data_IF_429328916251
#
_entry.id   IF_429328916251
#
_cell.length_a   1.000
_cell.length_b   1.000
_cell.length_c   1.000
_cell.angle_alpha   90.00
_cell.angle_beta   90.00
_cell.angle_gamma   90.00
#
_symmetry.space_group_name_H-M   'P 1'
#
loop_
_entity.id
_entity.type
_entity.pdbx_description
1 polymer ?
#
# COMPACT_ATOMS: atom_id res chain seq x y z
N UNK A 1 -8.05 -35.03 -4.32
CA UNK A 1 -7.31 -34.30 -3.42
C UNK A 1 -7.91 -33.51 -2.60
N UNK A 2 -8.54 -33.49 -0.83
CA UNK A 2 -9.09 -32.33 -0.28
C UNK A 2 -8.93 -31.23 -0.50
N UNK A 3 -10.00 -30.51 -0.82
CA UNK A 3 -10.00 -29.40 -1.19
C UNK A 3 -10.26 -28.70 0.17
N UNK A 4 -9.32 -27.13 0.25
CA UNK A 4 -9.33 -26.27 1.58
C UNK A 4 -10.69 -26.43 2.21
N UNK A 5 -11.82 -26.19 1.22
CA UNK A 5 -13.30 -26.04 1.84
C UNK A 5 -13.31 -27.48 2.29
N UNK A 6 -13.32 -28.51 2.08
CA UNK A 6 -13.43 -29.57 2.83
C UNK A 6 -12.55 -29.80 4.16
N UNK A 7 -11.11 -29.63 4.30
CA UNK A 7 -10.35 -29.68 4.96
C UNK A 7 -11.03 -28.86 6.41
N UNK A 8 -11.16 -27.61 5.55
CA UNK A 8 -12.17 -26.24 6.91
C UNK A 8 -13.12 -26.89 7.54
N UNK A 9 -14.51 -27.61 6.51
CA UNK A 9 -15.45 -28.47 7.49
C UNK A 9 -14.85 -29.19 8.32
N UNK A 10 -14.26 -30.26 7.48
CA UNK A 10 -13.81 -31.40 8.52
C UNK A 10 -13.52 -30.51 10.28
N UNK A 11 -12.25 -29.88 9.83
CA UNK A 11 -11.74 -29.04 11.37
C UNK A 11 -13.04 -28.04 12.05
N UNK A 12 -13.87 -27.75 11.20
CA UNK A 12 -15.18 -27.25 11.76
C UNK A 12 -16.26 -27.74 12.94
N UNK A 13 -16.26 -29.27 12.11
CA UNK A 13 -16.89 -29.97 12.82
C UNK A 13 -16.36 -30.74 14.39
N UNK A 14 -14.94 -30.86 13.97
CA UNK A 14 -14.40 -31.45 14.90
C UNK A 14 -14.12 -30.87 16.21
N UNK A 15 -14.08 -29.31 16.09
CA UNK A 15 -13.93 -28.35 17.03
C UNK A 15 -15.17 -27.95 17.64
N UNK A 16 -16.74 -28.05 17.29
CA UNK A 16 -17.73 -28.21 17.55
C UNK A 16 -18.25 -27.18 16.76
N UNK A 17 -18.07 -26.30 16.23
CA UNK A 17 -18.17 -25.03 15.27
C UNK A 17 -19.32 -24.88 14.70
N UNK A 18 -20.68 -24.07 14.39
CA UNK A 18 -21.60 -24.00 13.62
C UNK A 18 -21.32 -23.66 12.32
N UNK A 19 -21.97 -24.17 11.16
CA UNK A 19 -21.87 -22.95 9.83
C UNK A 19 -21.95 -22.07 9.75
N UNK A 20 -22.50 -21.57 10.68
CA UNK A 20 -23.69 -20.03 11.22
C UNK A 20 -22.88 -19.05 12.16
N UNK A 21 -21.73 -19.82 12.61
CA UNK A 21 -20.84 -19.22 13.40
C UNK A 21 -19.39 -19.11 12.32
N UNK A 22 -19.13 -20.14 12.05
CA UNK A 22 -18.04 -19.92 10.75
C UNK A 22 -18.25 -18.85 9.75
N UNK A 23 -19.44 -19.05 9.08
CA UNK A 23 -19.79 -17.68 8.00
C UNK A 23 -20.20 -16.72 8.58
N UNK A 24 -20.65 -16.48 9.82
CA UNK A 24 -20.46 -14.70 9.92
C UNK A 24 -18.98 -14.11 10.17
N UNK A 25 -18.03 -15.05 10.92
CA UNK A 25 -16.39 -14.70 11.04
C UNK A 25 -15.70 -14.23 9.79
N UNK A 26 -16.44 -15.20 8.92
CA UNK A 26 -15.79 -15.00 7.21
C UNK A 26 -16.58 -14.10 6.28
N UNK A 27 -17.68 -13.19 7.09
CA UNK A 27 -18.36 -12.24 6.20
C UNK A 27 -19.15 -13.13 4.76
N UNK A 28 -19.65 -14.37 5.09
CA UNK A 28 -20.12 -15.24 4.33
C UNK A 28 -21.73 -15.27 4.35
N UNK A 29 -22.59 -15.78 3.38
CA UNK A 29 -23.67 -16.61 4.57
C UNK A 29 -23.25 -18.09 4.66
N UNK A 30 -24.47 -18.62 5.29
CA UNK A 30 -23.78 -19.95 5.42
C UNK A 30 -24.46 -21.09 4.35
N UNK A 31 -25.35 -20.25 3.21
CA UNK A 31 -25.12 -21.26 2.00
C UNK A 31 -24.12 -20.67 1.27
N UNK A 32 -23.08 -19.89 1.44
CA UNK A 32 -22.28 -19.79 0.66
C UNK A 32 -20.84 -20.55 1.17
N UNK A 33 -20.61 -20.39 2.91
CA UNK A 33 -19.90 -21.51 3.28
C UNK A 33 -19.90 -22.72 2.49
N UNK A 34 -21.56 -23.33 2.81
CA UNK A 34 -21.58 -24.52 2.51
C UNK A 34 -21.09 -24.74 0.69
N UNK A 35 -21.62 -23.94 0.12
CA UNK A 35 -20.58 -24.29 -1.44
C UNK A 35 -18.94 -24.54 -1.59
N UNK A 36 -18.81 -23.46 -0.44
CA UNK A 36 -17.29 -23.71 -0.44
C UNK A 36 -17.00 -25.24 0.30
N UNK A 37 -17.76 -25.36 1.23
CA UNK A 37 -17.16 -26.55 2.19
C UNK A 37 -17.26 -27.63 1.20
N UNK A 38 -18.38 -27.70 0.14
CA UNK A 38 -18.52 -28.87 -0.63
C UNK A 38 -17.78 -28.65 -2.19
N UNK A 39 -16.90 -27.60 -2.15
CA UNK A 39 -15.85 -27.65 -3.22
C UNK A 39 -16.73 -27.03 -4.48
N UNK A 40 -17.67 -26.50 -4.31
CA UNK A 40 -18.46 -25.93 -5.52
C UNK A 40 -17.88 -24.49 -5.63
N UNK A 41 -17.38 -23.61 -4.38
CA UNK A 41 -16.91 -22.60 -4.50
C UNK A 41 -15.45 -22.50 -3.62
N UNK A 42 -14.58 -21.28 -3.79
CA UNK A 42 -13.36 -21.38 -2.55
C UNK A 42 -13.19 -19.97 -2.62
N UNK A 43 -12.80 -19.78 -0.93
CA UNK A 43 -12.00 -18.80 -0.27
C UNK A 43 -11.28 -17.89 -0.59
N UNK A 44 -11.80 -16.70 -0.57
CA UNK A 44 -10.46 -15.66 -0.67
C UNK A 44 -9.30 -15.46 -0.22
N UNK A 45 -8.07 -14.94 -0.83
CA UNK A 45 -6.97 -14.98 0.26
C UNK A 45 -7.05 -14.44 1.68
N UNK A 46 -7.98 -13.64 1.77
CA UNK A 46 -8.49 -12.95 3.06
C UNK A 46 -9.08 -13.73 3.79
N UNK A 47 -10.38 -14.42 3.47
CA UNK A 47 -10.80 -15.15 4.26
C UNK A 47 -9.47 -16.58 4.31
N UNK A 48 -8.69 -17.15 4.17
CA UNK A 48 -7.48 -17.77 4.11
C UNK A 48 -6.56 -17.61 5.30
N UNK A 49 -6.46 -15.68 5.46
CA UNK A 49 -5.83 -15.88 6.53
C UNK A 49 -6.74 -15.49 7.35
N UNK A 50 -7.94 -15.14 8.08
CA UNK A 50 -9.01 -14.93 8.40
C UNK A 50 -9.41 -16.69 9.39
N UNK A 51 -9.09 -17.40 8.52
CA UNK A 51 -9.24 -19.12 8.68
C UNK A 51 -8.08 -19.30 9.77
N UNK A 52 -6.92 -18.81 9.09
CA UNK A 52 -5.18 -19.48 10.07
C UNK A 52 -5.37 -18.73 11.31
N UNK A 53 -5.99 -17.51 11.97
CA UNK A 53 -6.26 -17.09 12.72
C UNK A 53 -7.44 -17.08 13.49
N UNK A 54 -8.35 -17.92 12.84
CA UNK A 54 -9.74 -18.16 13.93
C UNK A 54 -9.21 -19.87 14.26
N UNK A 55 -8.45 -20.89 13.99
CA UNK A 55 -8.13 -21.70 13.74
C UNK A 55 -6.72 -22.15 14.78
N UNK A 56 -6.09 -20.88 14.84
CA UNK A 56 -4.79 -21.13 15.46
C UNK A 56 -3.81 -22.33 14.56
N UNK A 57 -3.93 -21.61 13.27
CA UNK A 57 -2.82 -23.18 12.13
C UNK A 57 -1.82 -21.67 11.40
N UNK A 58 -1.03 -22.74 11.24
CA UNK A 58 0.06 -21.92 10.59
C UNK A 58 -0.34 -21.28 8.92
N UNK A 59 -0.26 -19.86 8.33
CA UNK A 59 -0.54 -19.47 7.63
C UNK A 59 -0.12 -20.25 6.05
N UNK A 60 0.85 -20.79 6.84
CA UNK A 60 1.30 -21.41 5.75
C UNK A 60 0.85 -22.73 4.71
N UNK A 61 0.12 -23.61 5.67
CA UNK A 61 -0.23 -24.98 5.11
C UNK A 61 -1.40 -24.15 4.28
N UNK A 62 -2.15 -23.36 4.91
CA UNK A 62 -3.27 -23.26 4.58
C UNK A 62 -3.41 -22.63 2.81
N UNK A 63 -2.31 -21.23 3.39
CA UNK A 63 -1.97 -20.95 1.52
C UNK A 63 -1.51 -21.77 0.77
N UNK A 64 -0.64 -22.72 0.98
CA UNK A 64 -0.28 -24.05 0.10
C UNK A 64 -1.84 -24.53 -0.38
N UNK A 65 -2.33 -24.92 0.61
CA UNK A 65 -3.66 -25.39 0.00
C UNK A 65 -5.16 -24.59 -0.68
N UNK A 66 -4.88 -23.69 -0.30
CA UNK A 66 -5.45 -22.56 -1.12
C UNK A 66 -5.12 -22.29 -2.65
N UNK A 67 -3.37 -22.63 -2.93
CA UNK A 67 -3.32 -22.34 -3.72
C UNK A 67 -3.55 -23.29 -4.97
N UNK A 68 -3.23 -24.77 -4.34
CA UNK A 68 -3.49 -26.11 -4.73
C UNK A 68 -5.19 -26.13 -5.65
N UNK A 69 -5.64 -26.21 -4.65
CA UNK A 69 -7.00 -25.30 -5.24
C UNK A 69 -7.87 -24.72 -6.23
N UNK A 70 -6.77 -23.41 -6.40
CA UNK A 70 -7.24 -22.45 -7.60
C UNK A 70 -6.57 -23.20 -8.78
N UNK A 71 -5.31 -23.93 -8.46
CA UNK A 71 -4.89 -24.53 -9.68
C UNK A 71 -6.37 -25.78 -10.30
N UNK A 72 -6.15 -26.58 -9.20
CA UNK A 72 -7.42 -27.43 -9.73
C UNK A 72 -8.61 -27.06 -9.86
N UNK A 73 -9.01 -25.62 -9.71
CA UNK A 73 -10.20 -25.00 -10.08
C UNK A 73 -9.89 -24.93 -11.80
N UNK A 74 -8.84 -24.25 -12.04
CA UNK A 74 -8.25 -23.63 -13.93
C UNK A 74 -7.76 -24.97 -13.93
N UNK A 75 -7.98 -26.36 -14.15
CA UNK A 75 -7.77 -27.70 -14.60
C UNK A 75 -8.63 -27.81 -15.66
N UNK A 76 -9.86 -28.16 -15.02
CA UNK A 76 -11.24 -28.35 -15.55
C UNK A 76 -11.70 -27.60 -16.99
N UNK A 77 -11.25 -26.52 -17.30
CA UNK A 77 -11.17 -25.70 -18.74
C UNK A 77 -10.44 -26.34 -19.48
N UNK A 78 -8.77 -26.61 -19.01
CA UNK A 78 -8.29 -27.64 -20.13
C UNK A 78 -8.29 -28.61 -20.50
N UNK A 79 -9.20 -29.32 -19.61
CA UNK A 79 -9.40 -31.25 -19.59
C UNK A 79 -10.89 -31.02 -20.52
N UNK A 80 -11.62 -29.81 -20.61
CA UNK A 80 -13.05 -29.83 -21.72
C UNK A 80 -12.44 -30.00 -22.97
N UNK A 81 -11.32 -29.46 -23.56
CA UNK A 81 -10.23 -29.18 -24.21
C UNK A 81 -9.63 -30.68 -24.82
N UNK A 82 -9.68 -31.24 -23.74
CA UNK A 82 -8.58 -32.35 -24.01
C UNK A 82 -9.06 -33.77 -24.44
N UNK A 83 -8.71 -33.79 -25.75
CA UNK A 83 -9.01 -35.02 -26.33
C UNK A 83 -8.38 -36.62 -26.30
N UNK A 84 -7.40 -36.52 -25.22
CA UNK A 84 -6.77 -37.83 -24.38
C UNK A 84 -5.47 -37.35 -23.35
N UNK A 85 -5.02 -38.30 -22.86
CA UNK A 85 -4.36 -37.82 -21.90
C UNK A 85 -3.02 -37.62 -22.19
N UNK A 86 -1.96 -37.87 -23.01
CA UNK A 86 -1.26 -37.49 -23.87
C UNK A 86 -1.40 -35.76 -24.34
N UNK A 87 -2.42 -35.88 -24.81
CA UNK A 87 -3.21 -34.33 -24.99
C UNK A 87 -3.11 -33.16 -23.88
N UNK A 88 -3.40 -33.96 -22.63
CA UNK A 88 -3.37 -33.12 -21.12
C UNK A 88 -1.80 -32.94 -21.37
N UNK A 89 -1.02 -34.00 -21.12
CA UNK A 89 0.57 -33.90 -21.07
C UNK A 89 0.98 -32.10 -22.13
N UNK A 90 0.50 -32.31 -23.05
CA UNK A 90 1.01 -30.99 -24.03
C UNK A 90 0.25 -29.74 -23.40
N UNK A 91 -0.80 -29.72 -23.32
CA UNK A 91 -1.25 -28.53 -22.86
C UNK A 91 -0.84 -27.98 -21.63
N UNK A 92 -0.40 -29.02 -20.60
CA UNK A 92 0.18 -28.39 -19.59
C UNK A 92 1.37 -28.04 -19.41
N UNK A 93 2.06 -28.77 -20.46
CA UNK A 93 3.29 -28.29 -20.86
C UNK A 93 3.73 -27.24 -22.02
N UNK A 94 2.49 -26.74 -22.34
CA UNK A 94 2.02 -25.19 -23.19
C UNK A 94 1.45 -24.26 -22.99
N UNK A 95 0.38 -24.48 -21.68
CA UNK A 95 0.20 -23.36 -20.97
C UNK A 95 0.91 -22.81 -19.97
N UNK A 96 1.63 -21.72 -20.63
CA UNK A 96 2.33 -20.63 -19.96
C UNK A 96 2.01 -20.26 -18.93
N UNK A 97 0.84 -19.66 -18.52
CA UNK A 97 0.03 -19.59 -17.30
C UNK A 97 0.06 -20.06 -16.33
N UNK A 98 -0.19 -21.76 -16.44
CA UNK A 98 -0.22 -22.81 -15.57
C UNK A 98 1.31 -22.90 -15.59
N UNK A 99 2.83 -22.93 -16.27
CA UNK A 99 3.83 -23.86 -15.62
C UNK A 99 4.62 -22.07 -15.34
N UNK A 100 4.16 -20.93 -15.46
CA UNK A 100 4.65 -19.70 -14.98
C UNK A 100 3.98 -19.67 -13.70
N UNK A 101 2.99 -19.96 -13.29
CA UNK A 101 2.32 -20.29 -11.70
C UNK A 101 2.50 -20.74 -11.08
N UNK A 102 2.95 -22.00 -11.46
CA UNK A 102 3.76 -23.25 -10.78
C UNK A 102 4.96 -23.40 -10.33
N UNK A 103 6.01 -22.68 -11.11
CA UNK A 103 7.29 -22.18 -11.13
C UNK A 103 7.30 -21.35 -9.83
N UNK A 104 6.71 -20.07 -10.15
CA UNK A 104 6.40 -19.04 -9.27
C UNK A 104 5.66 -19.60 -7.62
N UNK A 105 4.87 -20.73 -7.50
CA UNK A 105 4.89 -21.41 -6.29
C UNK A 105 5.82 -22.45 -6.20
N UNK A 106 6.30 -23.15 -6.50
CA UNK A 106 7.66 -24.11 -6.09
C UNK A 106 8.43 -23.09 -5.78
N UNK A 107 8.73 -22.14 -6.64
CA UNK A 107 9.91 -20.96 -6.15
C UNK A 107 9.29 -20.35 -4.65
N UNK A 108 8.12 -19.86 -4.32
CA UNK A 108 7.74 -19.00 -3.35
C UNK A 108 7.43 -20.15 -2.16
N UNK A 109 7.39 -21.47 -2.26
CA UNK A 109 7.46 -22.16 -1.29
C UNK A 109 9.05 -22.74 -0.73
N UNK A 110 10.25 -22.74 -1.65
CA UNK A 110 11.13 -23.13 -1.19
C UNK A 110 11.88 -21.81 -0.83
N UNK A 111 11.68 -20.83 -0.74
CA UNK A 111 12.45 -18.99 -0.43
C UNK A 111 11.29 -18.67 0.85
N UNK A 112 10.09 -18.92 1.11
CA UNK A 112 9.46 -18.35 2.44
C UNK A 112 10.25 -19.38 3.65
N UNK A 113 10.72 -20.00 3.18
CA UNK A 113 11.75 -21.06 4.29
C UNK A 113 12.83 -20.33 5.25
N UNK A 114 13.07 -19.69 4.29
CA UNK A 114 14.38 -18.89 4.29
C UNK A 114 15.05 -17.08 5.01
N UNK A 115 13.87 -16.47 4.92
CA UNK A 115 13.67 -14.88 4.78
C UNK A 115 12.34 -14.34 5.38
N UNK A 116 11.86 -14.33 6.58
CA UNK A 116 10.22 -13.67 6.90
C UNK A 116 10.63 -11.92 6.42
N UNK A 117 9.78 -11.57 6.04
CA UNK A 117 9.50 -10.12 6.16
C UNK A 117 9.79 -9.38 7.02
N UNK A 118 10.65 -8.33 7.29
CA UNK A 118 11.04 -7.51 8.80
C UNK A 118 10.74 -6.59 8.63
N UNK A 119 9.56 -5.36 9.25
CA UNK A 119 9.29 -4.14 8.71
C UNK A 119 9.57 -3.63 9.97
N UNK A 120 10.21 -2.54 10.13
CA UNK A 120 10.29 -2.12 11.58
C UNK A 120 9.84 -0.24 11.62
N UNK A 121 9.10 0.45 12.10
CA UNK A 121 8.86 1.98 12.24
C UNK A 121 9.15 2.81 13.43
N UNK A 122 9.78 3.58 12.67
CA UNK A 122 10.55 4.52 13.72
C UNK A 122 10.05 6.02 13.93
N UNK A 123 8.92 6.96 14.93
CA UNK A 123 8.69 8.83 14.59
C UNK A 123 10.49 9.01 14.85
N UNK A 124 10.77 10.59 14.18
CA UNK A 124 12.10 10.62 14.60
C UNK A 124 11.32 11.81 15.99
N UNK A 125 12.37 12.07 16.89
CA UNK A 125 12.38 12.97 17.92
C UNK A 125 11.97 14.29 17.63
N UNK A 126 11.95 15.09 18.42
CA UNK A 126 11.41 16.83 18.35
C UNK A 126 12.69 17.37 18.45
N UNK A 127 12.48 18.42 17.38
CA UNK A 127 12.03 18.76 16.73
C UNK A 127 11.34 18.19 14.87
N UNK A 128 12.54 17.11 14.70
CA UNK A 128 12.31 16.57 13.33
C UNK A 128 10.80 16.09 13.21
N UNK A 129 10.13 15.46 13.80
CA UNK A 129 8.92 14.91 13.82
C UNK A 129 7.87 16.10 13.11
N UNK A 130 7.97 17.46 12.96
CA UNK A 130 7.31 18.20 12.31
C UNK A 130 7.13 18.13 11.43
N UNK A 131 8.55 17.46 11.13
CA UNK A 131 8.88 18.17 9.39
C UNK A 131 9.10 16.26 8.83
N UNK A 132 9.26 15.03 9.18
CA UNK A 132 9.42 14.11 8.94
C UNK A 132 8.12 13.21 10.05
N UNK A 133 7.24 12.22 9.03
CA UNK A 133 6.34 11.86 9.82
C UNK A 133 6.37 10.75 10.82
N UNK A 134 7.28 9.94 8.95
CA UNK A 134 7.75 8.10 9.89
C UNK A 134 9.06 8.27 9.31
N UNK A 135 9.81 6.96 9.69
CA UNK A 135 10.76 6.28 8.83
C UNK A 135 10.47 4.71 9.00
N UNK A 136 10.66 3.91 8.13
CA UNK A 136 10.02 2.72 8.01
C UNK A 136 11.19 2.04 7.38
N UNK A 137 12.01 1.14 7.74
CA UNK A 137 12.90 0.26 7.49
C UNK A 137 12.05 -1.28 7.44
N UNK A 138 12.46 -1.80 5.51
CA UNK A 138 11.54 -2.61 4.99
C UNK A 138 12.80 -3.70 4.76
N UNK A 139 12.73 -4.82 5.40
CA UNK A 139 13.67 -6.21 4.96
C UNK A 139 13.30 -7.49 3.97
N UNK A 140 13.16 -7.56 3.35
CA UNK A 140 12.89 -9.53 3.11
C UNK A 140 12.22 -9.25 1.71
N UNK A 141 11.08 -10.34 1.90
CA UNK A 141 9.97 -10.90 0.30
C UNK A 141 8.87 -10.28 0.77
N UNK A 142 8.49 -9.24 -0.43
CA UNK A 142 7.19 -8.83 -0.62
C UNK A 142 6.52 -10.53 -1.58
N UNK A 143 5.84 -10.78 -1.04
CA UNK A 143 4.95 -11.96 -1.56
C UNK A 143 4.03 -12.20 -2.83
N UNK A 144 4.20 -12.88 -3.71
CA UNK A 144 3.03 -12.93 -4.58
C UNK A 144 2.98 -11.17 -5.74
N UNK A 145 3.84 -10.39 -5.78
CA UNK A 145 3.64 -9.32 -6.32
C UNK A 145 4.83 -8.74 -6.93
N UNK A 146 4.82 -8.93 -8.18
CA UNK A 146 6.07 -7.92 -9.10
C UNK A 146 5.54 -6.51 -8.88
N UNK A 147 4.23 -5.85 -8.55
CA UNK A 147 4.31 -4.40 -8.19
C UNK A 147 3.27 -4.42 -7.08
N UNK A 148 4.16 -2.90 -6.31
CA UNK A 148 2.93 -2.32 -5.11
C UNK A 148 2.45 -1.29 -5.63
N UNK A 149 1.28 -0.52 -5.60
CA UNK A 149 0.74 0.05 -5.75
C UNK A 149 0.21 1.34 -4.23
N UNK A 150 1.03 2.22 -4.62
CA UNK A 150 0.80 3.39 -3.78
C UNK A 150 0.32 4.74 -3.88
N UNK A 151 -0.78 4.72 -2.99
CA UNK A 151 -1.63 5.69 -3.36
C UNK A 151 -1.76 7.23 -3.18
N UNK A 152 -2.50 7.99 -3.34
CA UNK A 152 -2.18 9.35 -3.09
C UNK A 152 -2.99 9.76 -1.73
N UNK A 153 -1.93 10.05 -0.90
CA UNK A 153 -1.91 10.49 0.54
C UNK A 153 -1.66 11.77 0.65
N UNK A 154 -0.84 12.52 -0.11
CA UNK A 154 -0.99 14.20 -0.02
C UNK A 154 1.01 14.48 0.75
N UNK A 155 1.62 13.15 1.00
CA UNK A 155 2.77 13.24 1.28
C UNK A 155 3.77 13.72 0.29
N UNK A 156 5.06 13.43 0.45
CA UNK A 156 6.01 13.06 0.18
C UNK A 156 6.90 12.39 1.04
N UNK A 157 7.48 11.39 -0.39
CA UNK A 157 8.17 10.27 0.13
C UNK A 157 9.57 9.98 -0.13
N UNK A 158 10.61 9.77 0.46
CA UNK A 158 12.05 9.73 0.35
C UNK A 158 12.01 8.32 0.39
N UNK A 159 12.90 7.60 -0.68
CA UNK A 159 12.96 5.96 -0.51
C UNK A 159 14.30 5.99 -0.77
N UNK A 160 15.12 5.10 0.06
CA UNK A 160 16.55 4.54 -0.12
C UNK A 160 16.83 3.22 0.09
N UNK A 161 17.33 2.90 -1.29
CA UNK A 161 17.47 1.16 -1.43
C UNK A 161 18.79 0.83 -0.55
N UNK A 162 18.72 0.12 0.12
CA UNK A 162 19.60 -0.51 0.68
C UNK A 162 20.31 -1.65 0.32
N UNK A 163 19.80 -1.96 -0.96
CA UNK A 163 20.57 -2.95 -1.40
C UNK A 163 20.63 -2.50 -2.97
N UNK A 164 21.30 -3.59 -3.84
CA UNK A 164 21.78 -3.28 -5.49
C UNK A 164 20.82 -4.08 -6.46
N UNK A 165 19.38 -4.15 -5.94
CA UNK A 165 18.70 -4.14 -6.51
C UNK A 165 18.31 -3.29 -7.44
N UNK A 166 17.85 -3.30 -8.91
CA UNK A 166 17.51 -2.02 -9.52
C UNK A 166 15.85 -2.27 -9.08
N UNK A 167 15.29 -1.21 -9.20
CA UNK A 167 13.66 -0.76 -8.94
C UNK A 167 13.46 0.00 -10.17
N UNK A 168 11.71 -0.32 -10.92
CA UNK A 168 11.28 0.71 -11.54
C UNK A 168 9.92 1.41 -10.89
N UNK A 169 9.43 2.40 -11.32
CA UNK A 169 8.35 2.59 -11.04
C UNK A 169 7.52 2.96 -12.93
N UNK A 170 6.56 2.12 -12.24
CA UNK A 170 5.42 2.27 -13.87
C UNK A 170 4.87 3.47 -14.31
N UNK A 171 6.11 4.61 -14.56
CA UNK A 171 5.47 5.86 -15.15
C UNK A 171 5.50 5.58 -16.83
N UNK A 172 4.66 6.10 -17.85
CA UNK A 172 4.85 6.28 -19.29
C UNK A 172 6.17 7.27 -19.71
N UNK A 173 7.45 7.27 -19.92
CA UNK A 173 7.89 5.69 -20.19
C UNK A 173 8.08 5.56 -18.88
N UNK A 174 8.66 4.28 -18.56
CA UNK A 174 9.05 3.00 -17.67
C UNK A 174 10.40 4.00 -16.87
N UNK A 175 10.51 4.72 -15.61
CA UNK A 175 11.67 4.84 -15.09
C UNK A 175 12.75 3.83 -14.11
N UNK A 176 13.43 3.59 -14.61
CA UNK A 176 14.54 2.93 -13.67
C UNK A 176 15.17 4.22 -12.61
N UNK A 177 14.73 3.29 -11.19
CA UNK A 177 15.17 4.04 -9.71
C UNK A 177 16.47 3.26 -9.61
N UNK A 178 17.03 3.97 -8.79
CA UNK A 178 18.62 3.74 -8.38
C UNK A 178 18.67 4.53 -7.06
N UNK A 179 19.32 3.75 -6.23
CA UNK A 179 19.91 4.06 -4.60
C UNK A 179 18.96 4.28 -4.01
N UNK A 180 18.30 5.97 -4.27
CA UNK A 180 17.36 6.81 -3.46
C UNK A 180 16.77 7.98 -4.59
N UNK A 181 15.46 7.64 -3.84
CA UNK A 181 14.38 8.86 -4.94
C UNK A 181 13.42 9.37 -4.22
N UNK A 182 13.02 10.55 -4.38
CA UNK A 182 12.20 11.14 -3.90
C UNK A 182 10.75 10.69 -4.86
N UNK A 183 9.16 10.48 -4.15
CA UNK A 183 8.04 10.50 -4.95
C UNK A 183 7.87 11.95 -4.34
N UNK A 184 6.74 12.80 -5.33
CA UNK A 184 6.57 13.88 -4.79
C UNK A 184 4.87 13.67 -4.82
N UNK A 185 4.01 14.64 -4.46
CA UNK A 185 2.27 14.15 -4.45
C UNK A 185 1.99 14.11 -5.73
N UNK A 186 1.38 12.96 -5.58
CA UNK A 186 0.95 12.32 -6.91
C UNK A 186 -0.52 12.31 -6.90
N UNK A 187 -0.83 12.60 -8.14
CA UNK A 187 -2.23 12.59 -8.50
C UNK A 187 -3.31 11.66 -8.88
N UNK A 188 -2.24 10.50 -8.88
CA UNK A 188 -2.84 8.91 -9.38
C UNK A 188 -2.05 7.86 -8.88
N UNK A 189 -2.56 6.93 -8.47
CA UNK A 189 -1.52 5.79 -8.19
C UNK A 189 -0.41 5.57 -8.64
N UNK A 190 0.71 5.66 -8.39
CA UNK A 190 2.29 4.98 -8.34
C UNK A 190 2.31 3.66 -8.47
N UNK A 191 2.92 2.68 -9.00
CA UNK A 191 3.35 1.55 -8.87
C UNK A 191 4.46 1.34 -8.90
N UNK A 192 5.11 0.56 -7.98
CA UNK A 192 6.39 0.41 -7.78
C UNK A 192 6.67 -1.21 -8.45
N UNK A 193 7.63 -1.42 -9.25
CA UNK A 193 7.76 -2.99 -8.99
C UNK A 193 8.79 -3.26 -8.01
N UNK A 194 8.54 -4.28 -7.20
CA UNK A 194 8.68 -5.01 -6.00
C UNK A 194 10.34 -6.23 -6.37
N UNK A 195 11.01 -5.80 -5.35
CA UNK A 195 12.38 -6.85 -5.88
C UNK A 195 12.18 -7.52 -4.53
N UNK A 196 12.64 -8.94 -5.00
CA UNK A 196 13.13 -9.74 -4.54
C UNK A 196 14.33 -9.88 -3.44
N UNK A 197 14.21 -9.72 -1.82
CA UNK A 197 15.10 -9.70 -1.01
C UNK A 197 15.76 -8.40 -0.68
N UNK A 198 14.93 -7.39 -1.26
CA UNK A 198 14.62 -5.98 -0.67
C UNK A 198 15.01 -5.69 0.15
N UNK A 199 15.93 -4.86 0.67
CA UNK A 199 16.41 -3.90 1.58
C UNK A 199 16.11 -2.41 1.56
N UNK A 200 14.81 -1.69 2.14
CA UNK A 200 14.62 -0.01 2.21
C UNK A 200 13.99 0.90 3.05
N UNK A 201 14.83 1.95 3.63
CA UNK A 201 14.45 2.50 4.50
C UNK A 201 13.19 3.58 3.28
N UNK A 202 11.97 3.82 3.92
CA UNK A 202 11.32 4.76 3.54
C UNK A 202 11.33 5.64 4.61
N UNK A 203 11.00 7.46 3.65
CA UNK A 203 11.34 8.51 4.53
C UNK A 203 9.67 9.39 4.23
N UNK A 204 8.98 9.41 4.94
CA UNK A 204 7.61 9.98 4.91
C UNK A 204 7.59 11.25 5.58
N UNK A 205 7.36 12.95 4.73
CA UNK A 205 7.75 14.10 5.40
C UNK A 205 6.14 14.48 5.31
N UNK A 206 6.53 15.32 6.73
CA UNK A 206 4.67 16.08 6.82
C UNK A 206 4.58 16.71 5.66
N UNK A 207 3.08 17.25 5.74
CA UNK A 207 2.42 18.49 4.67
C UNK A 207 3.39 19.69 5.12
N UNK A 208 4.74 19.85 4.13
CA UNK A 208 5.75 21.03 3.77
C UNK A 208 6.57 20.37 4.65
N UNK A 209 6.54 19.64 5.48
CA UNK A 209 8.28 19.04 5.73
C UNK A 209 9.05 19.12 5.11
N UNK A 210 9.07 18.38 3.56
CA UNK A 210 10.01 18.62 2.70
C UNK A 210 10.87 19.85 2.40
N UNK A 211 9.36 20.59 1.58
CA UNK A 211 10.16 22.54 1.41
C UNK A 211 10.80 22.26 2.95
N UNK A 212 10.58 22.79 3.88
CA UNK A 212 10.99 23.30 5.38
C UNK A 212 12.38 22.97 5.24
N UNK A 213 13.05 21.63 5.13
CA UNK A 213 13.99 20.42 5.07
C UNK A 213 15.08 21.03 3.77
N UNK A 214 14.37 21.24 2.66
CA UNK A 214 15.35 21.35 1.53
C UNK A 214 15.08 22.79 0.37
N UNK A 215 14.33 23.69 1.32
CA UNK A 215 13.93 25.09 0.39
C UNK A 215 13.53 24.31 -1.33
N UNK A 216 13.17 23.34 -1.20
CA UNK A 216 12.79 23.03 -2.43
C UNK A 216 11.73 23.19 -3.39
N UNK A 217 10.65 23.79 -3.77
CA UNK A 217 9.26 24.29 -4.21
C UNK A 217 8.75 22.84 -4.81
N UNK A 218 8.18 22.25 -3.97
CA UNK A 218 7.38 20.96 -3.99
C UNK A 218 6.52 20.72 -5.76
N UNK A 219 6.36 21.98 -6.10
CA UNK A 219 5.30 22.03 -7.51
C UNK A 219 5.93 21.90 -8.44
N UNK A 220 7.60 21.59 -8.30
CA UNK A 220 8.54 20.73 -9.07
C UNK A 220 8.28 19.52 -9.16
N UNK A 221 8.00 19.03 -8.28
CA UNK A 221 7.90 17.60 -7.85
C UNK A 221 6.86 16.70 -7.90
N UNK A 222 5.44 17.70 -8.45
CA UNK A 222 3.89 17.32 -8.72
C UNK A 222 4.14 16.13 -9.81
N UNK A 223 3.37 15.44 -9.22
CA UNK A 223 3.24 13.76 -10.30
C UNK A 223 4.43 13.48 -10.47
N UNK A 224 5.50 13.73 -10.35
CA UNK A 224 7.17 12.99 -10.54
C UNK A 224 7.62 12.17 -9.41
N UNK A 225 8.51 11.13 -9.89
CA UNK A 225 9.25 10.37 -8.80
C UNK A 225 10.79 10.96 -9.63
N UNK A 226 11.70 11.80 -8.69
CA UNK A 226 12.78 12.43 -8.61
C UNK A 226 13.83 11.19 -8.51
N UNK A 227 15.13 10.96 -9.02
CA UNK A 227 16.06 10.57 -8.39
C UNK A 227 16.95 11.37 -7.09
N UNK A 228 17.17 11.09 -6.12
CA UNK A 228 17.24 11.67 -4.90
C UNK A 228 18.18 12.71 -5.29
N UNK A 229 19.95 12.30 -5.77
CA UNK A 229 20.66 12.60 -5.90
C UNK A 229 20.49 14.37 -6.51
N UNK A 230 19.39 15.04 -7.47
CA UNK A 230 19.21 15.51 -8.20
C UNK A 230 18.38 17.15 -7.45
N UNK A 231 18.29 15.94 -5.97
CA UNK A 231 17.28 17.18 -5.26
C UNK A 231 18.44 17.27 -3.75
N UNK A 232 19.36 16.27 -3.46
CA UNK A 232 20.29 16.44 -2.28
C UNK A 232 21.61 16.32 -2.20
N UNK A 233 22.25 16.53 -3.68
CA UNK A 233 23.59 16.42 -4.48
C UNK A 233 24.08 15.28 -3.65
N UNK A 234 25.31 14.79 -3.46
CA UNK A 234 26.46 13.92 -2.95
C UNK A 234 25.96 13.37 -1.60
N UNK A 235 25.09 13.64 -0.71
CA UNK A 235 24.81 13.67 0.71
C UNK A 235 23.94 12.76 0.96
N UNK A 236 23.41 12.52 -0.11
CA UNK A 236 22.19 11.55 -0.22
C UNK A 236 22.62 10.03 -0.46
N UNK A 237 24.27 10.17 -1.40
CA UNK A 237 24.78 8.85 -1.46
C UNK A 237 25.26 8.81 0.02
N UNK A 238 26.23 9.75 0.52
CA UNK A 238 26.82 9.27 1.65
C UNK A 238 26.15 9.01 3.02
N UNK A 239 25.10 9.22 2.81
CA UNK A 239 24.02 8.96 4.02
C UNK A 239 23.75 7.66 3.28
N UNK A 240 23.49 7.04 2.25
CA UNK A 240 23.12 5.55 1.96
C UNK A 240 24.01 4.94 2.12
N UNK A 241 25.59 5.32 2.33
CA UNK A 241 26.87 4.88 2.32
C UNK A 241 26.85 4.23 3.83
N UNK A 242 26.55 5.27 4.64
CA UNK A 242 26.19 5.17 5.99
C UNK A 242 25.93 4.13 6.40
N UNK A 243 24.44 4.42 6.12
CA UNK A 243 23.02 3.76 6.00
C UNK A 243 23.08 2.13 5.41
N UNK A 244 24.17 1.60 4.99
CA UNK A 244 24.36 0.31 4.91
C UNK A 244 25.51 -0.43 5.64
N UNK A 245 26.54 0.43 6.46
CA UNK A 245 27.27 0.21 7.01
C UNK A 245 26.87 0.18 9.29
N UNK A 246 25.57 0.06 8.71
CA UNK A 246 24.54 0.61 10.36
C UNK A 246 24.58 -1.17 10.59
N UNK A 247 25.34 -1.75 11.80
CA UNK A 247 25.30 -2.79 12.78
C UNK A 247 23.81 -3.19 12.77
N UNK A 248 22.74 -2.02 12.55
CA UNK A 248 21.51 -2.08 13.91
C UNK A 248 20.32 -1.63 13.37
N UNK A 249 19.22 -1.76 13.07
CA UNK A 249 18.06 -1.16 12.74
C UNK A 249 18.07 0.50 13.67
N UNK A 250 18.27 0.24 14.71
CA UNK A 250 18.33 1.42 15.68
C UNK A 250 19.04 2.77 15.62
N UNK A 251 20.86 2.24 15.10
CA UNK A 251 21.90 3.46 14.34
C UNK A 251 21.42 3.32 13.24
N UNK A 252 20.64 2.70 12.31
CA UNK A 252 20.00 3.41 11.23
C UNK A 252 19.04 4.40 11.24
N UNK A 253 18.10 4.11 11.84
CA UNK A 253 17.01 5.38 12.32
C UNK A 253 17.91 6.57 12.85
N UNK A 254 18.56 6.24 13.70
CA UNK A 254 19.29 7.73 14.30
C UNK A 254 20.62 8.46 13.30
N UNK A 255 21.29 7.79 12.50
CA UNK A 255 21.66 7.86 11.30
C UNK A 255 20.79 8.78 10.25
N UNK A 256 19.90 8.10 10.05
CA UNK A 256 18.51 9.19 8.96
C UNK A 256 18.35 9.95 9.74
N UNK A 257 17.99 10.01 10.95
CA UNK A 257 17.27 11.32 11.73
C UNK A 257 18.29 12.20 11.30
N UNK A 258 19.69 12.29 12.12
CA UNK A 258 20.76 13.36 12.51
C UNK A 258 21.07 14.05 11.14
N UNK A 259 20.92 13.24 9.62
CA UNK A 259 21.22 13.67 8.25
C UNK A 259 19.91 14.91 8.68
N UNK A 260 18.83 14.62 8.34
CA UNK A 260 17.52 15.77 8.52
C UNK A 260 17.80 16.57 9.33
N UNK A 261 18.19 16.38 10.61
CA UNK A 261 18.27 17.45 12.00
C UNK A 261 19.22 18.25 11.48
N UNK A 262 20.08 18.13 10.90
CA UNK A 262 21.09 19.22 10.84
C UNK A 262 20.61 19.91 9.46
N UNK A 263 19.49 19.86 8.75
CA UNK A 263 18.98 20.47 7.63
C UNK A 263 17.65 21.40 8.20
N UNK A 264 17.16 21.20 9.64
CA UNK A 264 15.95 21.96 10.15
C UNK A 264 16.74 23.80 10.50
N UNK A 265 16.14 24.22 9.91
CA UNK A 265 16.12 25.80 9.89
C UNK A 265 14.53 26.26 11.17
N UNK A 266 14.88 27.58 11.05
CA UNK A 266 13.97 28.40 11.67
C UNK A 266 12.19 28.16 10.61
N UNK A 267 11.43 27.58 11.04
CA UNK A 267 10.37 27.72 10.14
C UNK A 267 9.55 28.90 9.73
N UNK A 268 9.70 28.98 8.66
CA UNK A 268 8.96 30.26 7.78
C UNK A 268 7.38 30.57 8.71
N UNK A 269 6.77 31.51 8.87
CA UNK A 269 5.89 31.81 9.02
C UNK A 269 4.90 31.38 8.26
N UNK A 270 4.86 31.13 6.85
CA UNK A 270 4.24 30.62 5.41
C UNK A 270 3.68 29.07 6.05
N UNK A 271 5.28 28.25 6.17
CA UNK A 271 4.94 26.96 6.80
C UNK A 271 3.89 26.41 8.11
N UNK A 272 4.26 27.31 9.02
CA UNK A 272 3.14 27.47 10.07
C UNK A 272 1.63 27.20 9.59
N UNK A 273 1.41 28.75 8.61
CA UNK A 273 0.13 28.81 8.12
C UNK A 273 -0.10 27.25 7.19
N UNK A 274 0.26 26.87 6.55
CA UNK A 274 0.35 26.21 5.48
C UNK A 274 -0.06 25.02 6.17
N UNK A 275 0.76 24.15 7.60
CA UNK A 275 0.49 23.19 8.20
C UNK A 275 -0.65 23.75 8.62
N UNK A 276 -1.34 24.63 9.23
CA UNK A 276 -2.38 24.87 9.89
C UNK A 276 -3.72 24.71 9.22
N UNK A 277 -3.84 24.93 7.97
CA UNK A 277 -4.64 24.47 7.01
C UNK A 277 -4.56 22.80 6.58
N UNK A 278 -3.72 22.29 6.73
CA UNK A 278 -3.66 21.15 6.22
C UNK A 278 -4.54 20.25 7.37
N UNK A 279 -3.79 20.61 8.46
CA UNK A 279 -4.47 20.12 9.57
C UNK A 279 -6.48 20.04 9.69
N UNK A 280 -6.45 21.19 8.78
CA UNK A 280 -7.96 21.27 8.60
C UNK A 280 -9.24 21.43 7.29
N UNK A 281 -8.60 20.13 7.00
CA UNK A 281 -8.70 20.04 5.21
C UNK A 281 -10.52 19.93 5.49
N UNK A 282 -11.05 19.28 6.43
CA UNK A 282 -12.26 19.02 6.83
C UNK A 282 -13.55 20.04 6.66
N UNK A 283 -12.89 21.42 6.76
CA UNK A 283 -13.98 22.19 6.73
C UNK A 283 -13.88 22.90 5.55
N UNK A 284 -15.26 23.86 4.82
CA UNK A 284 -15.05 24.22 3.47
C UNK A 284 -13.86 25.51 3.46
N UNK A 285 -12.76 25.41 2.44
CA UNK A 285 -11.92 26.15 2.16
C UNK A 285 -12.11 27.68 2.15
N UNK A 286 -13.41 27.79 2.28
CA UNK A 286 -14.16 29.43 1.85
C UNK A 286 -14.14 29.85 3.74
N UNK A 287 -14.71 29.02 4.47
CA UNK A 287 -14.62 29.16 6.38
C UNK A 287 -12.63 28.92 6.60
N UNK A 288 -11.94 28.73 5.87
CA UNK A 288 -10.57 27.97 6.61
C UNK A 288 -9.95 29.59 6.06
N UNK A 289 -9.87 30.31 4.85
CA UNK A 289 -9.17 31.26 4.50
C UNK A 289 -8.88 32.41 4.96
N UNK A 290 -9.78 32.49 5.58
CA UNK A 290 -10.17 34.10 6.45
C UNK A 290 -9.05 33.52 8.10
N UNK A 291 -8.96 32.55 8.52
CA UNK A 291 -8.36 32.17 9.56
C UNK A 291 -6.89 32.29 9.04
N UNK A 292 -6.83 32.60 7.91
CA UNK A 292 -4.99 31.87 7.44
C UNK A 292 -4.34 33.56 7.79
N UNK A 293 -5.11 34.49 7.73
CA UNK A 293 -4.73 35.61 7.44
C UNK A 293 -4.27 35.87 5.95
N UNK A 294 -4.69 35.16 4.68
CA UNK A 294 -3.91 35.56 3.29
C UNK A 294 -4.83 35.18 3.02
N UNK A 295 -4.83 36.06 1.31
CA UNK A 295 -5.84 35.75 0.73
C UNK A 295 -5.79 34.38 -0.04
N UNK A 296 -6.63 34.08 -0.55
CA UNK A 296 -7.04 33.01 -1.49
C UNK A 296 -6.03 32.15 -2.41
N UNK A 297 -5.48 33.18 -3.33
CA UNK A 297 -4.49 33.58 -4.61
C UNK A 297 -3.31 33.22 -3.15
N UNK A 298 -2.82 34.24 -2.35
CA UNK A 298 -1.31 33.57 -1.39
C UNK A 298 -1.54 32.41 -1.04
N UNK A 299 -2.74 31.62 -0.34
CA UNK A 299 -2.68 30.67 0.50
C UNK A 299 -2.53 29.36 -0.73
N UNK A 300 -2.60 30.01 -2.25
CA UNK A 300 -2.87 28.82 -3.15
C UNK A 300 -1.52 28.72 -3.67
N UNK A 301 -0.63 29.95 -4.17
CA UNK A 301 0.41 30.03 -3.99
C UNK A 301 1.40 29.45 -3.02
N UNK A 302 1.37 29.69 -1.97
CA UNK A 302 1.92 28.63 -0.55
C UNK A 302 1.68 27.27 -0.50
N UNK A 303 0.34 26.90 -0.71
CA UNK A 303 -0.13 25.68 -0.82
C UNK A 303 0.98 24.54 -1.80
N UNK A 304 1.06 25.34 -3.74
CA UNK A 304 1.93 24.86 -4.29
C UNK A 304 3.40 24.55 -4.17
N UNK A 305 3.65 25.84 -3.60
CA UNK A 305 5.13 25.66 -2.89
C UNK A 305 5.55 24.34 -2.33
N UNK A 306 5.16 24.78 -1.04
CA UNK A 306 5.12 23.42 0.06
C UNK A 306 4.50 22.54 0.34
N UNK A 307 3.39 22.10 -0.68
CA UNK A 307 3.06 20.55 -0.74
C UNK A 307 2.73 20.00 -1.99
N UNK A 308 2.62 21.18 -2.74
CA UNK A 308 3.11 20.78 -4.15
C UNK A 308 1.94 21.07 -5.15
N UNK A 309 0.51 21.04 -4.60
CA UNK A 309 -1.04 21.23 -4.97
C UNK A 309 -1.73 22.01 -4.53
N UNK A 310 -2.44 22.78 -5.46
CA UNK A 310 -3.62 23.46 -4.72
C UNK A 310 -4.48 23.37 -3.25
N UNK A 311 -4.61 23.88 -2.46
CA UNK A 311 -5.78 23.91 -1.39
C UNK A 311 -7.00 22.53 -1.70
N UNK A 312 -7.50 23.11 -2.87
CA UNK A 312 -8.69 22.12 -3.10
C UNK A 312 -8.10 21.22 -3.81
N UNK A 313 -7.21 20.67 -3.83
CA UNK A 313 -6.47 19.68 -4.69
C UNK A 313 -5.95 18.51 -3.37
N UNK A 314 -5.79 19.11 -2.47
CA UNK A 314 -5.06 18.81 -1.23
C UNK A 314 -6.52 17.97 -0.10
N UNK A 315 -7.53 18.88 -0.25
CA UNK A 315 -8.70 18.49 0.20
C UNK A 315 -9.31 17.16 -0.27
N UNK A 316 -9.09 17.20 -1.70
CA UNK A 316 -9.46 15.62 -2.30
C UNK A 316 -9.02 14.55 -1.92
N UNK A 317 -7.45 14.60 -1.83
CA UNK A 317 -6.67 13.78 -1.02
C UNK A 317 -7.08 13.55 0.05
N UNK A 318 -7.29 14.16 0.90
CA UNK A 318 -7.70 14.25 2.03
C UNK A 318 -9.01 13.57 2.10
N UNK A 319 -10.06 13.93 1.76
CA UNK A 319 -11.23 13.54 2.03
C UNK A 319 -11.40 11.65 1.12
N UNK A 320 -10.40 11.66 0.27
CA UNK A 320 -10.24 10.28 -0.11
C UNK A 320 -9.12 9.27 0.61
N UNK A 321 -8.83 10.07 1.35
CA UNK A 321 -7.91 9.17 2.72
C UNK A 321 -8.66 8.48 3.80
N UNK A 322 -9.68 9.69 4.29
CA UNK A 322 -10.54 9.01 5.30
C UNK A 322 -11.60 8.15 4.71
N UNK A 323 -11.94 8.46 3.42
CA UNK A 323 -12.64 6.90 2.71
C UNK A 323 -12.50 5.87 2.80
N UNK A 324 -10.69 6.07 2.39
CA UNK A 324 -10.37 4.77 2.69
C UNK A 324 -10.32 3.84 4.02
N UNK A 325 -10.09 5.18 4.96
CA UNK A 325 -9.89 4.41 6.10
C UNK A 325 -10.89 4.02 7.00
N UNK A 326 -11.80 4.58 6.78
CA UNK A 326 -13.50 4.18 6.63
C UNK A 326 -14.19 2.86 6.65
N UNK A 327 -13.77 2.72 5.25
CA UNK A 327 -13.63 1.18 4.85
C UNK A 327 -12.97 0.48 4.79
N UNK A 328 -11.82 0.49 5.48
CA UNK A 328 -10.87 -0.64 5.92
C UNK A 328 -10.78 -1.08 7.66
N UNK A 329 -11.64 0.04 8.15
CA UNK A 329 -12.05 -0.14 9.58
C UNK A 329 -13.23 -0.63 10.01
N UNK A 330 -14.61 -0.28 9.03
CA UNK A 330 -15.69 -0.48 9.05
C UNK A 330 -16.31 -2.18 8.69
N UNK A 331 -15.87 -2.96 9.29
CA UNK A 331 -16.61 -4.97 9.38
C UNK A 331 -17.68 -4.48 8.60
N UNK A 332 -17.68 -4.44 7.27
CA UNK A 332 -18.99 -5.10 6.66
C UNK A 332 -19.74 -3.60 6.36
N UNK A 333 -19.08 -2.82 5.48
CA UNK A 333 -19.89 -1.38 5.37
C UNK A 333 -20.86 -1.27 4.25
N UNK A 334 -22.13 -1.12 5.36
CA UNK A 334 -23.41 -1.46 4.18
C UNK A 334 -24.29 -0.37 3.57
N UNK A 335 -23.67 0.97 3.83
CA UNK A 335 -24.18 2.01 2.75
C UNK A 335 -23.08 2.73 2.44
N UNK A 336 -22.76 2.89 0.97
CA UNK A 336 -21.96 3.75 0.22
C UNK A 336 -22.46 4.97 -0.05
N UNK A 337 -23.88 5.10 0.20
CA UNK A 337 -24.78 6.73 0.51
C UNK A 337 -24.17 7.46 0.62
N UNK A 338 -24.05 6.78 2.09
CA UNK A 338 -23.58 7.59 3.83
C UNK A 338 -22.76 7.93 3.86
N UNK A 339 -21.90 7.08 3.25
CA UNK A 339 -20.24 7.09 3.34
C UNK A 339 -19.64 8.51 2.64
N UNK A 340 -20.62 8.51 1.22
CA UNK A 340 -20.49 9.63 0.00
C UNK A 340 -20.71 10.95 0.96
N UNK A 341 -21.73 10.71 1.28
CA UNK A 341 -22.44 12.36 2.00
C UNK A 341 -21.54 12.77 3.17
N UNK A 342 -20.93 11.62 3.98
CA UNK A 342 -20.47 12.10 4.90
C UNK A 342 -18.99 12.90 5.02
N UNK A 343 -18.51 11.83 3.88
CA UNK A 343 -17.30 12.99 3.50
C UNK A 343 -17.61 13.80 2.56
N UNK A 344 -18.51 14.51 2.59
CA UNK A 344 -18.68 15.89 1.29
C UNK A 344 -18.57 15.36 -0.23
N UNK A 345 -18.99 14.51 -1.15
CA UNK A 345 -19.23 14.63 -1.99
C UNK A 345 -20.42 14.44 -2.24
N UNK A 346 -20.66 15.29 -3.46
CA UNK A 346 -22.09 15.53 -3.73
C UNK A 346 -22.89 14.41 -4.64
N UNK A 347 -22.11 13.96 -4.85
CA UNK A 347 -22.74 12.20 -5.24
C UNK A 347 -22.19 11.04 -5.88
N UNK A 348 -22.76 9.56 -5.55
CA UNK A 348 -22.38 8.66 -6.11
C UNK A 348 -20.95 8.70 -7.50
N UNK A 349 -21.78 9.27 -8.42
CA UNK A 349 -20.42 9.39 -9.62
C UNK A 349 -19.70 9.88 -9.41
N UNK A 350 -19.80 11.23 -8.60
CA UNK A 350 -18.60 12.35 -8.37
C UNK A 350 -17.72 11.63 -7.50
N UNK A 351 -18.26 10.60 -6.53
CA UNK A 351 -17.39 9.46 -5.87
C UNK A 351 -16.36 8.72 -6.72
N UNK A 352 -16.93 8.03 -7.49
CA UNK A 352 -16.29 6.92 -8.03
C UNK A 352 -15.53 7.50 -9.21
N UNK A 353 -15.77 8.64 -9.56
CA UNK A 353 -14.93 9.48 -10.87
C UNK A 353 -13.75 9.70 -10.18
N UNK A 354 -13.50 10.46 -8.62
CA UNK A 354 -12.48 10.66 -7.89
C UNK A 354 -11.81 9.17 -7.45
N UNK A 355 -12.32 8.74 -7.18
CA UNK A 355 -11.74 7.13 -6.63
C UNK A 355 -10.90 6.67 -7.67
N UNK A 356 -11.79 5.95 -9.02
CA UNK A 356 -11.22 6.09 -9.85
C UNK A 356 -10.04 6.85 -10.34
N UNK A 357 -9.83 7.91 -10.65
CA UNK A 357 -9.15 8.66 -10.81
C UNK A 357 -7.61 8.36 -9.81
N UNK A 358 -7.92 8.40 -8.34
CA UNK A 358 -6.00 8.07 -7.40
C UNK A 358 -6.26 7.10 -7.18
N UNK A 359 -6.83 5.82 -7.26
CA UNK A 359 -6.67 4.58 -7.36
C UNK A 359 -6.30 3.67 -9.25
N UNK A 360 -7.26 4.10 -9.67
CA UNK A 360 -7.27 3.22 -11.45
C UNK A 360 -8.17 2.62 -11.53
N UNK A 361 -9.26 2.24 -10.13
CA UNK A 361 -10.39 1.07 -10.36
C UNK A 361 -11.49 1.74 -9.34
N UNK A 362 -12.39 1.12 -9.74
CA UNK A 362 -13.72 1.63 -8.83
C UNK A 362 -13.94 0.92 -7.87
N UNK A 363 -14.36 1.50 -6.37
CA UNK A 363 -13.99 1.04 -5.26
C UNK A 363 -14.99 -0.34 -5.18
N UNK A 364 -15.67 -1.06 -5.77
CA UNK A 364 -15.95 -2.08 -5.89
C UNK A 364 -14.94 -3.32 -5.79
N UNK A 365 -14.29 -3.00 -7.36
CA UNK A 365 -13.35 -3.30 -7.63
C UNK A 365 -12.03 -3.82 -6.59
N UNK A 366 -11.95 -2.37 -6.40
CA UNK A 366 -10.85 -2.22 -5.51
C UNK A 366 -11.15 -3.10 -3.81
N UNK A 367 -12.05 -3.34 -3.66
CA UNK A 367 -12.50 -4.19 -2.51
C UNK A 367 -12.37 -5.75 -2.94
N UNK A 368 -12.99 -5.98 -3.57
CA UNK A 368 -12.91 -7.43 -4.20
C UNK A 368 -11.11 -7.96 -4.84
N UNK A 369 -10.65 -7.07 -4.58
CA UNK A 369 -9.14 -7.64 -5.02
C UNK A 369 -8.26 -8.12 -3.65
N UNK A 370 -8.77 -8.08 -2.60
CA UNK A 370 -8.65 -8.06 -0.93
C UNK A 370 -7.18 -7.00 -1.28
N UNK A 371 -7.41 -6.22 -2.06
CA UNK A 371 -5.92 -5.44 -2.28
C UNK A 371 -6.08 -4.21 -0.84
N UNK A 372 -5.49 -4.59 0.62
CA UNK A 372 -4.81 -4.25 1.23
C UNK A 372 -3.86 -3.20 1.01
N UNK A 373 -3.12 -2.83 -0.38
CA UNK A 373 -2.55 -2.41 -1.12
C UNK A 373 -1.47 -1.43 -0.05
N UNK A 374 -0.79 -1.71 0.62
CA UNK A 374 0.22 -0.43 0.79
C UNK A 374 -0.21 -0.12 2.38
N UNK A 375 -0.89 -0.26 2.84
CA UNK A 375 -0.93 -0.13 4.41
C UNK A 375 0.02 0.16 5.77
N UNK A 376 1.21 -0.94 5.36
CA UNK A 376 2.23 -1.33 6.24
C UNK A 376 2.94 0.16 6.65
N UNK A 377 3.69 0.42 4.87
CA UNK A 377 4.17 2.43 5.32
C UNK A 377 3.38 3.27 5.51
N UNK A 378 2.07 3.54 5.32
CA UNK A 378 1.12 4.96 5.39
C UNK A 378 0.07 4.59 6.38
N UNK A 379 0.09 3.21 7.08
CA UNK A 379 -0.63 3.42 8.53
C UNK A 379 -0.60 3.74 9.34
N UNK A 380 0.81 4.26 9.60
CA UNK A 380 1.28 4.37 11.32
C UNK A 380 0.97 6.05 11.66
N UNK A 381 0.14 6.87 10.72
CA UNK A 381 -0.51 8.26 10.89
C UNK A 381 -2.01 8.06 10.46
N UNK A 382 -2.30 7.96 11.79
CA UNK A 382 -4.32 8.83 12.22
C UNK A 382 -4.19 8.51 13.85
N UNK A 383 -3.44 9.09 14.77
CA UNK A 383 -3.92 9.60 15.90
C UNK A 383 -3.20 11.20 16.45
#
# INVERSE_FOLDING_TARGET
MHTLGQSIRELRLKKGISSQELASFLNLTPSVLYQIEQGKRHFTKAQVFTLATYFDLGEKGLLIQYQNDRIQAELPPLLTECKSPGHLSRLIKSSTIVQKRHRNMLHTLSQMQHNPLEIKAYIPSAPLDTYVANMIYCKGHHLDYVYEKILPDGAVQLVISLDETTRFVKTEPKKKLKNAWVSGVQKQALTYQLAQNSVSLYIQFQPGGFYELTKLPQSEMESTVLDADLLFGSSILDLRESLLHCENTTRLFQTAEQFFFNKIDRPSDAHTVVNYACGHMNVPLSSLIPKTGYSQKHLSHLFKKHIGVAPKYFQRIHRFNNVLQQIQTQKGMRDWSTLVFENGYYDQAHFIKEFKQFTGTNPQAYLATGSTCARFIHSHHIR
#
